data_IF_156776335918
#
_entry.id   IF_156776335918
#
_cell.length_a   1.000
_cell.length_b   1.000
_cell.length_c   1.000
_cell.angle_alpha   90.00
_cell.angle_beta   90.00
_cell.angle_gamma   90.00
#
_symmetry.space_group_name_H-M   'P 1'
#
loop_
_entity.id
_entity.type
_entity.pdbx_description
1 polymer ?
#
# COMPACT_ATOMS: atom_id res chain seq x y z
N UNK A 1 6.28 41.13 15.63
CA UNK A 1 5.37 39.98 15.75
C UNK A 1 6.16 39.20 14.52
N UNK A 2 6.23 37.94 14.54
CA UNK A 2 6.92 37.84 13.23
C UNK A 2 6.25 36.95 13.02
N UNK A 3 5.44 36.45 11.93
CA UNK A 3 5.07 35.67 11.39
C UNK A 3 5.70 33.86 11.09
N UNK A 4 4.97 33.25 12.08
CA UNK A 4 5.10 31.64 12.07
C UNK A 4 5.06 30.92 11.02
N UNK A 5 5.99 30.95 9.55
CA UNK A 5 5.77 29.88 8.66
C UNK A 5 5.59 28.06 9.07
N UNK A 6 4.67 27.97 8.77
CA UNK A 6 3.96 26.50 9.42
C UNK A 6 3.91 25.42 8.40
N UNK A 7 5.48 25.06 7.81
CA UNK A 7 5.38 23.18 6.82
C UNK A 7 5.09 22.22 7.31
N UNK A 8 3.51 21.60 6.91
CA UNK A 8 3.42 20.20 7.04
C UNK A 8 4.31 19.26 6.67
N UNK A 9 4.87 18.59 6.86
CA UNK A 9 6.13 18.01 6.20
C UNK A 9 5.56 16.61 6.58
N UNK A 10 4.91 15.83 5.41
CA UNK A 10 4.90 14.02 5.27
C UNK A 10 6.52 13.52 5.53
N UNK A 11 6.67 12.53 7.00
CA UNK A 11 7.85 12.35 6.65
C UNK A 11 7.90 10.73 6.09
N UNK A 12 7.95 10.34 4.84
CA UNK A 12 8.21 9.07 4.08
C UNK A 12 9.32 8.53 4.90
N UNK A 13 8.98 7.40 5.50
CA UNK A 13 10.32 6.31 6.27
C UNK A 13 10.54 5.84 5.33
N UNK A 14 11.70 6.06 4.68
CA UNK A 14 12.50 5.55 3.97
C UNK A 14 13.14 4.30 4.29
N UNK A 15 12.93 3.29 3.51
CA UNK A 15 13.34 1.36 4.08
C UNK A 15 14.86 2.16 4.39
N UNK A 16 15.21 1.97 5.22
CA UNK A 16 17.14 1.38 6.00
C UNK A 16 17.07 0.60 5.63
N UNK A 17 17.64 -0.23 4.81
CA UNK A 17 18.52 -1.49 4.08
C UNK A 17 19.26 -2.06 5.01
N UNK A 18 18.94 -3.18 4.91
CA UNK A 18 19.79 -4.43 5.98
C UNK A 18 20.00 -5.30 4.64
N UNK A 19 21.54 -5.25 4.93
CA UNK A 19 22.29 -6.33 3.69
C UNK A 19 22.06 -7.42 3.60
N UNK A 20 22.33 -7.72 2.18
CA UNK A 20 22.00 -9.21 1.95
C UNK A 20 23.46 -9.60 1.93
N UNK A 21 23.08 -10.95 2.47
CA UNK A 21 24.11 -11.67 2.70
C UNK A 21 24.56 -12.90 1.29
N UNK A 22 25.60 -12.82 1.21
CA UNK A 22 26.33 -13.64 -0.11
C UNK A 22 26.14 -14.91 -0.08
N UNK A 23 25.80 -15.41 -1.17
CA UNK A 23 25.84 -16.71 -1.52
C UNK A 23 27.00 -16.95 -2.84
N UNK A 24 27.60 -17.68 -2.97
CA UNK A 24 28.21 -18.58 -3.81
C UNK A 24 28.49 -18.16 -5.77
N UNK A 25 28.76 -17.58 -6.29
CA UNK A 25 29.41 -17.63 -7.43
C UNK A 25 29.82 -19.28 -7.87
N UNK A 26 29.17 -19.80 -9.17
CA UNK A 26 29.60 -20.54 -9.74
C UNK A 26 29.63 -20.27 -11.25
N UNK A 27 30.46 -19.95 -12.04
CA UNK A 27 30.57 -20.35 -13.73
C UNK A 27 30.60 -21.07 -14.23
N UNK A 28 29.80 -21.72 -15.30
CA UNK A 28 31.01 -22.07 -16.39
C UNK A 28 30.59 -21.32 -17.81
N UNK A 29 32.01 -20.74 -18.44
CA UNK A 29 32.29 -20.41 -19.40
C UNK A 29 32.15 -22.05 -20.09
N UNK A 30 31.41 -22.00 -21.59
CA UNK A 30 31.90 -22.47 -22.93
C UNK A 30 30.97 -22.28 -24.21
N UNK A 31 31.74 -21.87 -25.05
CA UNK A 31 31.56 -21.47 -26.44
C UNK A 31 30.51 -21.95 -27.56
N UNK A 32 30.35 -21.07 -28.68
CA UNK A 32 29.26 -21.31 -29.26
C UNK A 32 29.54 -22.27 -30.34
N UNK A 33 28.41 -22.54 -31.27
CA UNK A 33 28.74 -23.33 -33.04
C UNK A 33 27.15 -23.54 -32.99
N UNK A 34 26.74 -22.92 -34.12
CA UNK A 34 25.91 -23.40 -35.62
C UNK A 34 24.54 -24.48 -34.88
N UNK A 35 23.74 -22.95 -35.19
CA UNK A 35 22.24 -24.15 -36.00
C UNK A 35 21.84 -24.74 -36.85
N UNK A 36 21.56 -25.85 -36.91
CA UNK A 36 21.28 -26.95 -38.40
C UNK A 36 19.76 -27.44 -38.38
N UNK A 37 19.12 -26.98 -39.04
CA UNK A 37 17.44 -27.10 -39.17
C UNK A 37 17.84 -28.71 -40.30
N UNK A 38 17.57 -29.64 -39.53
CA UNK A 38 17.04 -31.04 -40.23
C UNK A 38 15.84 -31.54 -39.68
N UNK A 39 14.34 -31.13 -40.54
CA UNK A 39 13.08 -32.16 -40.57
C UNK A 39 13.68 -33.27 -40.75
N UNK A 40 13.20 -34.50 -40.52
CA UNK A 40 13.12 -35.52 -40.67
C UNK A 40 12.12 -36.58 -39.69
N UNK A 41 10.80 -36.95 -40.67
CA UNK A 41 10.18 -37.55 -40.05
C UNK A 41 10.72 -39.53 -40.16
N UNK A 42 10.18 -39.95 -39.06
CA UNK A 42 10.23 -41.37 -39.28
C UNK A 42 9.35 -42.15 -37.76
N UNK A 43 8.88 -42.83 -38.56
CA UNK A 43 7.63 -43.85 -38.34
C UNK A 43 8.38 -44.96 -37.47
N UNK A 44 7.88 -45.00 -35.57
CA UNK A 44 9.03 -46.15 -35.17
C UNK A 44 7.73 -46.59 -34.36
N UNK A 45 7.84 -48.20 -34.25
CA UNK A 45 6.86 -49.01 -33.36
C UNK A 45 6.48 -48.66 -31.93
N UNK A 46 5.28 -48.99 -31.63
CA UNK A 46 4.69 -48.70 -30.74
C UNK A 46 5.74 -50.32 -29.63
N UNK A 47 5.92 -49.73 -28.05
CA UNK A 47 6.27 -50.54 -27.31
C UNK A 47 5.68 -49.91 -25.97
N UNK A 48 4.34 -50.84 -25.10
CA UNK A 48 3.72 -50.60 -24.35
C UNK A 48 3.98 -50.30 -23.08
N UNK A 49 4.57 -49.08 -22.62
CA UNK A 49 5.45 -48.22 -21.14
C UNK A 49 3.84 -48.49 -20.53
N UNK A 50 3.70 -49.29 -19.56
CA UNK A 50 2.99 -49.43 -18.39
C UNK A 50 3.01 -47.73 -17.46
N UNK A 51 1.93 -46.40 -18.09
CA UNK A 51 1.62 -45.59 -17.26
C UNK A 51 0.86 -45.84 -16.44
N UNK A 52 1.20 -46.32 -15.49
CA UNK A 52 0.55 -46.58 -14.02
C UNK A 52 0.41 -44.99 -13.60
N UNK A 53 -0.57 -44.29 -14.15
CA UNK A 53 -1.11 -42.94 -13.45
C UNK A 53 -1.72 -43.12 -12.73
N UNK A 54 -0.85 -42.99 -11.46
CA UNK A 54 -1.58 -42.13 -10.14
C UNK A 54 -2.50 -41.85 -10.14
N UNK A 55 -3.85 -42.31 -10.44
CA UNK A 55 -5.24 -41.50 -10.02
C UNK A 55 -4.43 -40.44 -9.24
N UNK A 56 -3.93 -39.39 -9.25
CA UNK A 56 -4.60 -38.26 -8.30
C UNK A 56 -5.74 -38.12 -7.52
N UNK A 57 -5.54 -38.06 -6.42
CA UNK A 57 -6.82 -38.42 -5.02
C UNK A 57 -7.90 -37.84 -5.40
N UNK A 58 -9.34 -38.17 -5.27
CA UNK A 58 -10.35 -37.35 -5.38
C UNK A 58 -9.98 -36.31 -5.29
N UNK A 59 -10.35 -35.55 -5.92
CA UNK A 59 -10.27 -33.51 -5.90
C UNK A 59 -11.12 -33.40 -4.57
N UNK A 60 -10.31 -33.29 -3.09
CA UNK A 60 -10.93 -32.07 -2.16
C UNK A 60 -10.90 -31.28 -3.45
N UNK A 61 -12.69 -30.77 -2.60
CA UNK A 61 -12.86 -29.41 -3.08
C UNK A 61 -11.93 -28.08 -2.53
N UNK A 62 -11.22 -27.53 -3.00
CA UNK A 62 -10.48 -26.53 -2.42
C UNK A 62 -11.08 -25.64 -1.15
N UNK A 63 -11.15 -25.44 -0.27
CA UNK A 63 -11.34 -24.39 0.75
C UNK A 63 -10.99 -23.42 1.29
N UNK A 64 -11.30 -22.44 0.99
CA UNK A 64 -10.62 -21.12 1.30
C UNK A 64 -11.01 -20.15 2.46
N UNK A 65 -10.75 -20.20 3.52
CA UNK A 65 -11.57 -19.04 4.36
C UNK A 65 -11.12 -17.66 4.46
N UNK A 66 -11.67 -16.82 4.59
CA UNK A 66 -11.60 -15.21 5.34
C UNK A 66 -11.94 -15.30 6.45
N UNK A 67 -10.67 -15.31 7.38
CA UNK A 67 -10.81 -14.95 8.95
C UNK A 67 -10.92 -13.60 9.08
N UNK A 68 -11.70 -13.45 10.48
CA UNK A 68 -11.97 -12.39 11.09
C UNK A 68 -11.50 -11.32 11.50
N UNK A 69 -11.18 -10.02 11.36
CA UNK A 69 -10.31 -8.86 11.69
C UNK A 69 -10.37 -8.67 13.03
N UNK A 70 -9.26 -8.94 13.80
CA UNK A 70 -9.21 -8.80 15.34
C UNK A 70 -7.94 -8.51 16.08
N UNK A 71 -6.65 -7.48 15.06
CA UNK A 71 -6.11 -7.20 15.14
C UNK A 71 -5.81 -5.85 15.93
N UNK A 72 -6.99 -4.70 15.84
CA UNK A 72 -7.39 -3.79 16.27
C UNK A 72 -8.84 -3.46 15.91
N UNK A 73 -9.75 -2.45 17.14
CA UNK A 73 -10.55 -2.05 16.18
C UNK A 73 -10.88 -1.35 15.00
N UNK A 74 -9.81 -0.71 14.18
CA UNK A 74 -9.80 -0.38 13.24
C UNK A 74 -9.54 -0.77 11.73
N UNK A 75 -9.33 -1.96 11.48
CA UNK A 75 -9.13 -3.11 10.96
C UNK A 75 -10.67 -3.49 10.35
N UNK A 76 -10.76 -2.81 8.89
CA UNK A 76 -12.10 -2.90 8.62
C UNK A 76 -11.99 -3.48 7.38
N UNK A 77 -10.85 -4.08 6.68
CA UNK A 77 -10.29 -4.26 5.11
C UNK A 77 -10.82 -5.65 5.56
N UNK A 78 -11.31 -6.26 4.04
CA UNK A 78 -10.82 -7.54 3.85
C UNK A 78 -9.93 -7.80 2.78
N UNK A 79 -9.83 -9.04 3.33
CA UNK A 79 -8.53 -9.54 1.58
C UNK A 79 -8.98 -9.73 0.30
N UNK A 80 -10.54 -10.07 0.47
CA UNK A 80 -11.45 -10.15 -0.76
C UNK A 80 -12.60 -9.50 -0.79
N UNK A 81 -12.87 -8.83 -2.13
CA UNK A 81 -14.04 -8.27 -1.96
C UNK A 81 -15.23 -9.10 -2.74
N UNK A 82 -16.69 -9.05 -2.70
CA UNK A 82 -17.75 -10.07 -2.53
C UNK A 82 -17.39 -10.66 -4.23
N UNK A 83 -17.13 -9.54 -5.49
CA UNK A 83 -16.74 -10.20 -6.88
C UNK A 83 -15.58 -11.19 -7.06
N UNK A 84 -14.55 -11.07 -5.59
CA UNK A 84 -13.40 -11.85 -6.21
C UNK A 84 -14.33 -13.38 -5.12
N UNK A 85 -14.63 -13.46 -4.24
CA UNK A 85 -15.35 -14.75 -3.67
C UNK A 85 -16.80 -15.15 -4.63
N UNK A 86 -17.11 -14.24 -5.69
CA UNK A 86 -18.12 -14.83 -6.87
C UNK A 86 -17.12 -15.77 -8.00
N UNK A 87 -16.35 -14.81 -7.88
CA UNK A 87 -15.33 -15.55 -9.30
C UNK A 87 -14.61 -16.93 -8.12
N UNK A 88 -14.74 -17.23 -7.34
CA UNK A 88 -13.54 -18.62 -6.66
C UNK A 88 -14.81 -19.61 -6.89
N UNK A 89 -15.84 -18.86 -6.04
CA UNK A 89 -17.54 -20.25 -5.99
C UNK A 89 -17.43 -20.35 -7.53
N UNK A 90 -17.91 -19.56 -8.30
CA UNK A 90 -17.96 -19.87 -10.05
C UNK A 90 -16.88 -21.17 -10.09
N UNK A 91 -15.87 -20.86 -9.84
CA UNK A 91 -14.82 -21.90 -10.21
C UNK A 91 -14.78 -23.31 -9.35
N UNK A 92 -15.85 -23.25 -8.24
CA UNK A 92 -15.87 -24.46 -7.56
C UNK A 92 -15.09 -24.71 -6.32
N UNK A 93 -14.79 -23.48 -5.83
CA UNK A 93 -13.82 -23.27 -4.39
C UNK A 93 -14.97 -22.76 -3.43
N UNK A 94 -14.53 -24.06 -1.95
CA UNK A 94 -15.66 -23.20 -0.93
C UNK A 94 -15.05 -22.17 -0.57
N UNK A 95 -15.79 -21.08 -0.34
CA UNK A 95 -15.40 -20.17 0.58
C UNK A 95 -16.16 -19.42 1.48
N UNK A 96 -15.21 -19.96 2.95
CA UNK A 96 -15.75 -19.93 4.10
C UNK A 96 -15.10 -18.08 4.67
N UNK A 97 -16.45 -18.02 5.61
CA UNK A 97 -16.16 -16.01 5.81
C UNK A 97 -16.49 -16.12 7.34
N UNK A 98 -15.63 -16.03 8.16
CA UNK A 98 -15.98 -15.82 9.24
C UNK A 98 -17.01 -14.90 9.53
N UNK A 99 -17.68 -14.44 10.46
CA UNK A 99 -18.49 -13.31 10.85
C UNK A 99 -17.46 -12.17 11.21
N UNK A 100 -17.94 -10.68 11.35
CA UNK A 100 -17.21 -9.57 11.54
C UNK A 100 -18.17 -8.56 11.84
N UNK A 101 -18.13 -8.00 13.31
CA UNK A 101 -19.42 -7.09 13.15
C UNK A 101 -18.12 -5.36 12.84
N UNK A 102 -17.06 -5.73 12.79
CA UNK A 102 -15.95 -4.89 12.36
C UNK A 102 -15.93 -4.38 10.84
N UNK A 103 -15.97 -5.41 9.64
CA UNK A 103 -15.54 -5.70 8.63
C UNK A 103 -16.26 -4.28 7.58
N UNK A 104 -15.65 -3.53 6.69
CA UNK A 104 -16.64 -2.47 6.03
C UNK A 104 -17.48 -3.26 5.25
N UNK A 105 -17.39 -4.57 4.71
CA UNK A 105 -18.27 -5.43 4.19
C UNK A 105 -18.94 -6.40 4.39
N UNK A 106 -20.42 -5.97 4.65
CA UNK A 106 -21.32 -6.68 5.76
C UNK A 106 -21.71 -8.32 5.21
N UNK A 107 -21.51 -9.37 5.99
CA UNK A 107 -21.82 -10.64 5.28
C UNK A 107 -22.85 -10.64 4.41
N UNK A 108 -23.76 -10.25 4.25
CA UNK A 108 -24.72 -10.08 3.46
C UNK A 108 -24.09 -10.25 1.52
N UNK A 109 -23.30 -9.53 1.72
CA UNK A 109 -22.76 -9.82 0.39
C UNK A 109 -21.90 -10.79 -0.09
N UNK A 110 -20.83 -11.05 0.86
CA UNK A 110 -20.15 -12.80 1.38
C UNK A 110 -21.96 -13.38 0.71
N UNK A 111 -22.43 -13.68 1.30
CA UNK A 111 -23.26 -14.85 1.42
C UNK A 111 -23.92 -14.60 -0.33
N UNK A 112 -24.11 -13.53 -0.77
CA UNK A 112 -24.84 -13.48 -1.91
C UNK A 112 -24.03 -13.79 -2.89
N UNK A 113 -22.52 -13.89 -2.72
CA UNK A 113 -21.11 -14.32 -3.69
C UNK A 113 -20.88 -15.66 -3.53
N UNK A 114 -22.02 -16.13 -2.74
CA UNK A 114 -21.91 -18.33 -2.60
C UNK A 114 -21.07 -18.37 -1.62
N UNK A 115 -20.53 -17.60 -0.80
CA UNK A 115 -19.96 -17.80 0.57
C UNK A 115 -20.69 -18.96 1.62
N UNK A 116 -20.09 -19.59 2.51
CA UNK A 116 -20.80 -19.99 3.73
C UNK A 116 -20.23 -18.95 4.93
N UNK A 117 -20.81 -18.53 5.78
CA UNK A 117 -21.02 -17.93 6.74
C UNK A 117 -20.64 -18.95 7.73
N UNK A 118 -19.52 -18.79 8.52
CA UNK A 118 -19.44 -19.74 9.50
C UNK A 118 -18.68 -19.26 10.46
N UNK A 119 -18.60 -19.58 12.11
CA UNK A 119 -17.26 -19.43 12.80
C UNK A 119 -16.06 -20.09 12.80
N UNK A 120 -16.21 -21.59 12.40
CA UNK A 120 -15.58 -22.69 12.53
C UNK A 120 -15.03 -22.61 11.04
N UNK A 121 -14.00 -22.29 10.78
CA UNK A 121 -12.65 -22.60 9.37
C UNK A 121 -11.85 -23.46 9.45
N UNK A 122 -12.06 -24.18 10.33
CA UNK A 122 -10.73 -25.60 10.50
C UNK A 122 -10.68 -26.12 8.82
N UNK A 123 -11.87 -26.65 8.77
CA UNK A 123 -12.12 -27.14 7.24
C UNK A 123 -11.07 -26.54 6.23
N UNK A 124 -10.79 -25.10 6.22
CA UNK A 124 -10.01 -24.72 5.43
C UNK A 124 -8.91 -25.00 5.24
N UNK A 125 -8.10 -24.98 3.99
CA UNK A 125 -6.57 -25.18 4.40
C UNK A 125 -6.18 -24.04 3.72
N UNK A 126 -6.59 -23.03 3.26
CA UNK A 126 -6.12 -22.13 2.57
C UNK A 126 -6.56 -21.02 3.91
N UNK A 127 -6.16 -20.18 4.74
CA UNK A 127 -6.43 -19.16 5.73
C UNK A 127 -5.93 -17.51 5.19
N UNK A 128 -6.98 -16.70 4.75
CA UNK A 128 -6.63 -15.60 4.25
C UNK A 128 -6.76 -14.24 5.14
N UNK A 129 -6.18 -13.44 5.29
CA UNK A 129 -6.45 -12.47 6.57
C UNK A 129 -5.77 -10.45 5.56
N UNK A 130 -6.04 -9.94 6.00
CA UNK A 130 -5.02 -8.91 5.65
C UNK A 130 -4.04 -8.45 6.69
N UNK A 131 -4.38 -8.39 8.08
CA UNK A 131 -3.30 -8.17 9.00
C UNK A 131 -2.64 -9.80 10.06
N UNK A 132 -1.66 -9.64 10.74
CA UNK A 132 -1.75 -10.63 11.82
C UNK A 132 -2.81 -10.94 12.72
N UNK A 133 -2.65 -11.97 13.11
CA UNK A 133 -3.62 -12.42 14.18
C UNK A 133 -3.08 -12.16 15.79
N UNK A 134 -3.54 -13.02 16.50
CA UNK A 134 -3.32 -13.41 17.94
C UNK A 134 -2.65 -14.56 17.73
N UNK A 135 -1.66 -14.97 18.37
CA UNK A 135 -1.11 -16.42 18.12
C UNK A 135 -1.83 -17.76 18.56
N UNK A 136 -2.49 -17.29 19.69
CA UNK A 136 -3.44 -18.44 20.30
C UNK A 136 -4.51 -18.67 19.25
N UNK A 137 -5.08 -18.11 18.40
CA UNK A 137 -5.74 -18.03 17.21
C UNK A 137 -5.80 -18.99 15.98
N UNK A 138 -3.96 -19.27 15.73
CA UNK A 138 -3.21 -20.04 15.11
C UNK A 138 -3.77 -21.45 14.60
N UNK A 139 -4.63 -21.60 14.08
CA UNK A 139 -4.77 -23.33 13.56
C UNK A 139 -3.58 -24.24 13.16
N UNK A 140 -3.27 -25.09 14.03
CA UNK A 140 -1.49 -25.48 13.46
C UNK A 140 -1.95 -26.32 11.79
N UNK A 141 -0.85 -26.45 11.42
CA UNK A 141 -1.05 -27.30 10.28
C UNK A 141 -1.37 -26.65 9.05
N UNK A 142 -1.68 -25.31 9.32
CA UNK A 142 -2.45 -25.02 7.99
C UNK A 142 -1.42 -23.68 6.74
N UNK A 143 -2.15 -23.37 6.01
CA UNK A 143 -1.50 -22.58 4.93
C UNK A 143 -2.34 -21.26 5.33
N UNK A 144 -1.41 -20.11 5.75
CA UNK A 144 -2.11 -18.63 5.66
C UNK A 144 -1.38 -17.71 4.54
N UNK A 145 -2.74 -16.61 4.56
CA UNK A 145 -2.08 -15.51 3.84
C UNK A 145 -2.45 -14.09 4.19
N UNK A 146 -1.30 -13.44 4.33
CA UNK A 146 -1.57 -12.10 5.40
C UNK A 146 -0.05 -11.26 5.13
N UNK A 147 -0.29 -9.80 5.81
CA UNK A 147 0.77 -9.28 5.61
C UNK A 147 1.53 -9.46 7.76
N UNK A 148 2.64 -10.05 7.46
CA UNK A 148 3.60 -10.98 8.87
C UNK A 148 3.79 -9.28 9.69
N UNK A 149 4.45 -8.67 8.69
CA UNK A 149 5.52 -7.96 9.14
C UNK A 149 6.95 -8.18 9.66
N UNK A 150 6.86 -10.10 9.71
CA UNK A 150 7.96 -10.72 9.98
C UNK A 150 9.78 -10.67 9.44
N UNK A 151 9.18 -10.48 7.82
CA UNK A 151 10.28 -10.22 7.18
C UNK A 151 11.49 -9.12 6.96
N UNK A 152 11.49 -8.09 8.30
CA UNK A 152 12.17 -7.15 8.07
C UNK A 152 12.94 -7.57 9.71
N UNK A 153 12.68 -8.12 10.53
CA UNK A 153 13.35 -9.27 11.56
C UNK A 153 13.12 -8.00 12.97
N UNK A 154 12.02 -7.45 12.66
CA UNK A 154 11.55 -6.65 13.50
C UNK A 154 11.29 -7.23 15.14
N UNK A 155 11.13 -6.88 16.26
CA UNK A 155 11.52 -7.96 17.43
C UNK A 155 10.17 -8.21 17.91
N UNK A 156 9.10 -7.04 17.60
CA UNK A 156 7.84 -7.13 17.85
C UNK A 156 7.00 -8.20 17.26
N UNK A 157 7.91 -8.42 15.85
CA UNK A 157 6.79 -9.56 15.28
C UNK A 157 7.35 -11.00 15.02
N UNK A 158 8.95 -11.32 15.72
CA UNK A 158 9.14 -12.61 16.17
C UNK A 158 8.85 -13.49 16.72
N UNK A 159 8.31 -13.63 17.79
CA UNK A 159 7.15 -14.03 18.64
C UNK A 159 6.05 -14.54 17.71
N UNK A 160 5.57 -13.95 16.78
CA UNK A 160 4.52 -14.80 15.84
C UNK A 160 5.12 -15.47 14.43
N UNK A 161 6.65 -14.89 14.44
CA UNK A 161 6.97 -15.93 13.76
C UNK A 161 7.40 -17.44 14.22
N UNK A 162 8.03 -17.56 15.36
CA UNK A 162 8.48 -18.81 16.22
C UNK A 162 6.96 -19.66 16.54
N UNK A 163 5.92 -18.95 16.62
CA UNK A 163 4.54 -19.25 16.84
C UNK A 163 4.21 -20.02 15.26
N UNK A 164 4.41 -19.57 14.59
CA UNK A 164 4.01 -20.22 13.04
C UNK A 164 4.70 -21.35 13.07
N UNK A 165 6.00 -21.60 13.10
CA UNK A 165 7.38 -22.77 12.82
C UNK A 165 6.44 -23.64 13.70
N UNK A 166 6.60 -23.49 15.12
CA UNK A 166 5.99 -24.30 16.28
C UNK A 166 4.85 -25.05 15.48
N UNK A 167 3.93 -24.07 15.54
CA UNK A 167 2.40 -24.61 14.50
C UNK A 167 2.41 -25.40 12.84
N UNK A 168 3.48 -25.81 12.74
CA UNK A 168 3.72 -25.89 11.11
C UNK A 168 2.92 -25.26 10.14
N UNK A 169 2.90 -23.73 10.41
CA UNK A 169 2.08 -23.28 9.35
C UNK A 169 2.84 -22.78 8.56
N UNK A 170 2.38 -22.98 7.53
CA UNK A 170 3.07 -22.11 5.85
C UNK A 170 2.15 -21.07 5.60
N UNK A 171 3.55 -19.87 5.62
CA UNK A 171 3.10 -18.71 5.40
C UNK A 171 2.93 -18.50 4.13
N UNK A 172 2.24 -17.73 3.51
CA UNK A 172 2.26 -16.77 1.83
C UNK A 172 1.81 -15.06 2.55
N UNK A 173 3.58 -14.74 2.16
CA UNK A 173 3.50 -13.41 2.98
C UNK A 173 3.06 -11.93 1.90
N UNK A 174 1.84 -11.43 1.75
CA UNK A 174 1.43 -10.43 0.77
C UNK A 174 2.89 -9.06 0.46
N UNK A 175 3.75 -9.42 1.66
CA UNK A 175 4.55 -8.49 1.22
C UNK A 175 5.81 -8.72 0.56
N UNK A 176 5.92 -10.03 -0.12
CA UNK A 176 6.78 -10.62 -0.98
C UNK A 176 6.00 -11.12 -2.20
N UNK A 177 4.95 -10.58 -2.37
CA UNK A 177 4.09 -10.93 -3.54
C UNK A 177 4.14 -10.02 -4.91
N UNK A 178 5.63 -10.46 -6.05
CA UNK A 178 5.69 -9.93 -7.25
C UNK A 178 5.41 -10.51 -8.25
N UNK A 179 5.80 -9.76 -9.42
CA UNK A 179 4.85 -10.12 -10.26
C UNK A 179 6.47 -10.22 -11.36
N UNK A 180 6.47 -11.12 -12.04
CA UNK A 180 7.89 -11.47 -13.13
C UNK A 180 8.95 -10.40 -13.22
N UNK A 181 8.33 -8.88 -13.16
CA UNK A 181 9.21 -7.93 -13.01
C UNK A 181 9.51 -7.72 -12.10
N UNK A 182 9.46 -7.92 -10.51
CA UNK A 182 10.04 -7.98 -9.13
C UNK A 182 8.57 -6.67 -8.40
N UNK A 183 8.08 -6.27 -9.32
CA UNK A 183 6.58 -5.28 -8.90
C UNK A 183 5.91 -5.59 -8.05
N UNK A 184 5.81 -5.26 -7.10
CA UNK A 184 4.93 -5.85 -5.49
C UNK A 184 3.54 -5.73 -6.03
N UNK A 185 2.49 -6.41 -6.19
CA UNK A 185 1.19 -7.01 -6.83
C UNK A 185 0.42 -6.74 -5.76
N UNK A 186 0.71 -6.93 -4.15
CA UNK A 186 -0.73 -6.22 -3.34
C UNK A 186 0.23 -5.14 -2.84
N UNK A 187 -0.53 -3.96 -2.84
CA UNK A 187 -0.22 -2.57 -2.36
C UNK A 187 -1.24 -1.71 -1.76
N UNK A 188 -1.56 -1.12 -0.99
CA UNK A 188 -2.37 -0.17 -0.45
C UNK A 188 -2.09 0.92 -0.62
N UNK A 189 -0.77 1.54 -1.24
CA UNK A 189 -0.11 2.71 -1.23
C UNK A 189 -0.93 3.60 -1.84
N UNK A 190 -1.59 3.85 -2.45
CA UNK A 190 -2.85 4.64 -3.18
C UNK A 190 -3.52 5.52 -1.87
N UNK A 191 -4.44 4.38 -1.56
CA UNK A 191 -5.42 4.45 -0.51
C UNK A 191 -4.86 4.78 0.73
N UNK A 192 -3.57 4.73 1.20
CA UNK A 192 -2.98 5.66 2.31
C UNK A 192 -2.51 6.68 1.63
N UNK A 193 -2.78 7.46 0.64
CA UNK A 193 -2.23 8.57 0.59
C UNK A 193 -4.00 9.32 0.48
N UNK A 194 -4.49 8.93 -0.13
CA UNK A 194 -5.82 9.20 -0.15
C UNK A 194 -6.58 9.71 1.38
N UNK A 195 -6.51 8.62 1.83
CA UNK A 195 -6.98 8.72 3.73
C UNK A 195 -6.22 9.63 4.66
N UNK A 196 -4.76 9.52 4.31
CA UNK A 196 -3.63 10.08 4.71
C UNK A 196 -3.95 11.93 4.66
N UNK A 197 -4.52 12.29 3.58
CA UNK A 197 -4.54 14.07 2.93
C UNK A 197 -5.59 13.93 3.35
N UNK A 198 -6.69 13.72 3.36
CA UNK A 198 -8.32 13.90 4.50
C UNK A 198 -7.98 13.94 5.36
N UNK A 199 -7.46 13.28 6.43
CA UNK A 199 -7.11 13.27 7.67
C UNK A 199 -5.93 14.86 8.08
N UNK A 200 -5.37 14.82 7.14
CA UNK A 200 -4.11 16.19 7.30
C UNK A 200 -5.18 17.27 7.38
N UNK A 201 -6.05 17.61 6.34
CA UNK A 201 -6.97 18.72 6.12
C UNK A 201 -7.91 18.37 7.52
N UNK A 202 -8.13 17.87 7.59
CA UNK A 202 -8.99 17.05 9.10
C UNK A 202 -8.70 18.00 10.20
N UNK A 203 -7.19 17.64 10.33
CA UNK A 203 -6.12 18.19 11.40
C UNK A 203 -5.92 19.26 11.06
N UNK A 204 -5.61 20.13 10.02
CA UNK A 204 -5.56 21.23 9.72
C UNK A 204 -6.75 22.31 10.11
N UNK A 205 -8.42 21.98 9.64
CA UNK A 205 -9.22 22.18 10.76
C UNK A 205 -8.93 22.66 11.93
N UNK A 206 -8.63 20.99 12.86
CA UNK A 206 -8.85 21.59 13.95
C UNK A 206 -7.58 22.41 14.51
N UNK A 207 -6.77 22.42 14.59
CA UNK A 207 -5.16 23.59 14.39
C UNK A 207 -5.43 24.97 14.39
N UNK A 208 -6.30 25.10 13.16
CA UNK A 208 -6.94 26.78 13.00
C UNK A 208 -7.65 26.94 13.87
N UNK A 209 -8.80 26.05 14.31
CA UNK A 209 -9.75 26.48 15.34
C UNK A 209 -8.68 26.53 16.40
N UNK A 210 -8.02 26.04 17.31
CA UNK A 210 -7.43 26.05 18.14
C UNK A 210 -6.29 27.04 18.13
N UNK A 211 -6.17 27.74 17.02
CA UNK A 211 -5.44 29.19 16.78
C UNK A 211 -6.36 30.13 17.16
N UNK A 212 -7.88 29.58 16.91
CA UNK A 212 -9.12 31.14 17.14
C UNK A 212 -9.54 30.95 15.65
N UNK A 213 -8.91 30.62 14.51
CA UNK A 213 -9.72 30.51 13.35
C UNK A 213 -10.84 29.93 12.88
N UNK A 214 -11.67 30.40 12.36
CA UNK A 214 -12.58 29.38 11.55
C UNK A 214 -12.36 29.46 9.88
N UNK A 215 -12.48 28.58 9.88
CA UNK A 215 -11.27 28.16 8.24
C UNK A 215 -12.51 26.98 7.60
N UNK A 216 -12.52 27.21 6.24
CA UNK A 216 -13.57 25.84 5.59
C UNK A 216 -12.79 24.31 5.92
N UNK A 217 -11.53 24.53 6.21
CA UNK A 217 -10.79 22.60 6.62
C UNK A 217 -12.21 22.43 8.02
N UNK A 218 -12.45 22.95 8.82
CA UNK A 218 -13.02 22.65 10.03
C UNK A 218 -14.19 21.68 10.06
N UNK A 219 -15.09 21.48 8.40
CA UNK A 219 -16.12 20.58 8.07
C UNK A 219 -15.64 19.43 7.49
N UNK A 220 -14.54 19.38 7.43
CA UNK A 220 -13.70 17.95 6.36
C UNK A 220 -13.19 16.95 7.67
N UNK A 221 -14.52 15.59 8.21
CA UNK A 221 -14.33 15.13 8.93
C UNK A 221 -13.14 14.08 8.58
N UNK A 222 -12.76 12.90 9.63
CA UNK A 222 -11.39 12.02 9.63
C UNK A 222 -12.06 11.14 8.53
N UNK A 223 -11.18 10.52 8.06
CA UNK A 223 -11.37 9.51 6.72
C UNK A 223 -11.87 8.24 6.76
N UNK A 224 -11.90 7.92 8.18
CA UNK A 224 -12.82 6.92 8.74
C UNK A 224 -13.91 7.22 8.96
N UNK A 225 -14.51 8.10 9.06
CA UNK A 225 -16.36 8.82 9.60
C UNK A 225 -16.86 8.63 8.01
N UNK A 226 -16.44 8.76 6.80
CA UNK A 226 -17.00 8.69 5.90
C UNK A 226 -17.08 7.25 5.59
N UNK A 227 -18.31 6.98 4.83
CA UNK A 227 -19.18 5.50 4.08
C UNK A 227 -17.86 5.28 3.31
N UNK A 228 -18.08 6.09 2.24
CA UNK A 228 -17.48 6.04 0.87
C UNK A 228 -16.13 6.92 0.37
N UNK A 229 -15.49 6.76 -0.36
CA UNK A 229 -13.78 7.91 -0.86
C UNK A 229 -15.01 9.19 -1.59
N UNK A 230 -16.04 8.80 -1.94
CA UNK A 230 -16.61 10.11 -2.53
C UNK A 230 -17.77 11.01 -2.06
N UNK A 231 -18.23 10.78 -0.50
CA UNK A 231 -18.52 11.20 0.41
C UNK A 231 -17.27 12.18 1.27
N UNK A 232 -15.90 11.58 0.90
CA UNK A 232 -14.61 12.66 1.73
C UNK A 232 -14.87 13.25 0.58
N UNK A 233 -14.38 13.07 -0.63
CA UNK A 233 -14.27 13.80 -1.81
C UNK A 233 -15.11 15.38 -2.14
N UNK A 234 -16.83 14.81 -1.79
CA UNK A 234 -17.63 16.03 -1.87
C UNK A 234 -17.01 17.11 -0.43
N UNK A 235 -16.89 16.25 0.97
CA UNK A 235 -16.59 17.23 1.92
C UNK A 235 -15.30 18.78 1.68
N UNK A 236 -14.59 17.57 0.73
CA UNK A 236 -13.21 18.31 0.46
C UNK A 236 -13.32 19.33 -0.55
N UNK A 237 -14.40 19.05 -1.80
CA UNK A 237 -14.65 20.24 -2.59
C UNK A 237 -15.74 21.50 -2.14
N UNK A 238 -16.16 20.98 -1.07
CA UNK A 238 -16.80 21.99 -0.33
C UNK A 238 -16.66 22.90 0.26
N UNK A 239 -15.33 22.43 1.04
CA UNK A 239 -14.31 23.37 1.63
C UNK A 239 -13.21 23.81 0.43
N UNK A 240 -13.32 23.16 -0.83
CA UNK A 240 -12.45 24.20 -1.84
C UNK A 240 -13.50 25.17 -2.24
N UNK A 241 -14.57 24.98 -2.46
CA UNK A 241 -15.76 26.06 -3.08
C UNK A 241 -15.65 27.40 -1.83
N UNK A 242 -15.61 27.18 -0.56
CA UNK A 242 -15.65 28.18 0.21
C UNK A 242 -14.07 28.95 0.19
N UNK A 243 -13.02 27.85 0.24
CA UNK A 243 -11.88 28.50 0.17
C UNK A 243 -12.03 29.73 -1.60
N UNK A 244 -12.22 29.13 -2.59
CA UNK A 244 -12.31 29.89 -3.77
C UNK A 244 -13.40 31.25 -3.95
N UNK A 245 -14.03 31.11 -2.90
CA UNK A 245 -14.87 32.49 -2.63
C UNK A 245 -14.16 33.58 -1.50
N UNK A 246 -12.96 33.05 -1.16
CA UNK A 246 -11.99 34.13 0.08
C UNK A 246 -12.63 33.99 1.26
N UNK A 247 -13.16 32.78 1.62
CA UNK A 247 -13.75 32.60 3.18
C UNK A 247 -12.40 32.19 3.82
N UNK A 248 -11.60 32.45 3.59
CA UNK A 248 -10.01 31.83 4.49
C UNK A 248 -9.90 33.30 4.88
N UNK A 249 -9.46 33.40 6.50
CA UNK A 249 -8.85 34.22 6.84
C UNK A 249 -7.66 35.10 6.60
N UNK A 250 -7.67 35.99 5.97
CA UNK A 250 -6.51 36.80 6.08
C UNK A 250 -5.03 36.58 7.13
N UNK A 251 -5.34 36.58 7.71
CA UNK A 251 -4.12 35.90 8.72
C UNK A 251 -3.58 35.28 8.93
N UNK A 252 -3.93 34.33 8.42
CA UNK A 252 -3.28 32.64 7.51
C UNK A 252 -2.11 32.82 6.79
N UNK A 253 -2.62 33.99 5.60
CA UNK A 253 -1.94 33.96 4.76
C UNK A 253 -2.12 32.54 3.87
N UNK A 254 -1.11 32.57 2.69
CA UNK A 254 -1.24 31.33 1.87
C UNK A 254 -1.04 30.34 2.15
N UNK A 255 -1.60 28.87 2.03
CA UNK A 255 -1.91 27.58 2.20
C UNK A 255 -1.29 27.20 1.39
N UNK A 256 0.19 26.42 1.89
CA UNK A 256 0.77 25.41 1.19
C UNK A 256 0.95 23.90 1.05
N UNK A 257 0.86 23.31 0.63
CA UNK A 257 1.36 21.75 0.94
C UNK A 257 2.09 20.82 -0.09
N UNK A 258 2.94 20.19 0.72
CA UNK A 258 4.96 20.31 0.56
C UNK A 258 4.94 18.41 0.21
N UNK A 259 4.50 18.11 -0.85
CA UNK A 259 4.50 16.15 -1.30
C UNK A 259 5.96 15.72 -1.35
N UNK A 260 6.48 14.97 -0.31
CA UNK A 260 7.91 14.16 -0.44
C UNK A 260 7.72 13.56 -0.95
N UNK A 261 8.28 12.75 -2.11
CA UNK A 261 8.74 11.54 -3.40
C UNK A 261 7.40 11.44 -4.08
N UNK A 262 7.42 10.88 -5.03
CA UNK A 262 7.00 10.79 -6.11
C UNK A 262 6.04 9.29 -6.34
N UNK A 263 5.93 8.15 -5.09
CA UNK A 263 5.37 7.27 -5.43
C UNK A 263 3.86 7.56 -5.20
N UNK A 264 3.15 5.74 -5.03
CA UNK A 264 1.41 5.56 -5.01
C UNK A 264 0.85 6.49 -3.65
N UNK A 265 2.03 6.79 -2.77
CA UNK A 265 0.99 7.26 -1.77
C UNK A 265 1.09 9.03 -1.70
N UNK A 266 2.32 9.04 -2.61
CA UNK A 266 2.21 10.58 -3.05
C UNK A 266 0.80 11.41 -3.64
N UNK A 267 0.79 10.16 -5.02
CA UNK A 267 -0.11 10.26 -5.98
C UNK A 267 -1.96 10.33 -5.29
N UNK A 268 -2.17 9.62 -4.89
CA UNK A 268 -3.15 9.52 -3.93
C UNK A 268 -3.34 10.66 -3.00
N UNK A 269 -2.19 10.88 -2.61
CA UNK A 269 -2.65 12.59 -1.45
C UNK A 269 -3.01 13.51 -2.21
N UNK A 270 -2.19 13.98 -3.49
CA UNK A 270 -2.62 14.90 -4.39
C UNK A 270 -3.90 14.79 -5.43
N UNK A 271 -4.45 13.09 -5.40
CA UNK A 271 -5.79 13.19 -6.19
C UNK A 271 -6.96 13.50 -5.17
N UNK A 272 -6.65 13.96 -3.65
CA UNK A 272 -7.65 14.39 -2.82
C UNK A 272 -7.48 15.84 -2.27
N UNK A 273 -5.88 16.51 -2.93
CA UNK A 273 -5.46 17.90 -3.14
C UNK A 273 -6.06 18.42 -4.48
N UNK A 274 -6.12 17.99 -5.43
CA UNK A 274 -7.04 18.07 -6.52
C UNK A 274 -8.11 18.09 -6.64
N UNK A 275 -8.85 18.27 -5.39
CA UNK A 275 -10.00 18.82 -4.84
C UNK A 275 -10.31 19.72 -4.34
N UNK A 276 -9.27 20.75 -4.13
CA UNK A 276 -9.48 22.32 -3.65
C UNK A 276 -9.12 22.65 -4.83
N UNK A 277 -8.97 24.21 -5.05
CA UNK A 277 -8.61 25.08 -5.53
C UNK A 277 -7.46 25.48 -5.44
N UNK A 278 -6.34 24.45 -6.06
CA UNK A 278 -4.78 24.07 -5.80
C UNK A 278 -4.18 24.50 -7.38
N UNK A 279 -3.03 25.41 -6.84
CA UNK A 279 -2.00 25.91 -7.80
C UNK A 279 -0.57 25.08 -7.65
N UNK A 280 -0.06 24.41 -8.31
CA UNK A 280 1.54 23.38 -8.72
C UNK A 280 2.46 24.85 -8.64
N UNK A 281 3.52 24.56 -7.58
CA UNK A 281 4.36 25.78 -7.78
C UNK A 281 5.69 24.69 -7.66
N UNK A 282 7.02 25.38 -8.21
CA UNK A 282 8.14 24.54 -7.84
C UNK A 282 8.49 25.14 -6.44
N UNK A 283 9.27 24.27 -5.71
CA UNK A 283 9.96 24.62 -4.34
C UNK A 283 10.49 25.74 -4.32
N UNK A 284 11.23 26.21 -5.77
CA UNK A 284 11.56 27.75 -5.42
C UNK A 284 10.74 29.00 -5.27
N UNK A 285 9.79 28.40 -5.65
CA UNK A 285 8.73 29.55 -5.98
C UNK A 285 8.12 29.60 -4.56
N UNK A 286 8.12 28.88 -3.56
CA UNK A 286 7.50 29.05 -2.20
C UNK A 286 7.32 30.46 -1.55
N UNK A 287 8.94 30.76 -1.74
CA UNK A 287 9.02 31.77 -0.89
C UNK A 287 8.30 32.99 -1.53
N UNK A 288 7.90 33.17 -2.48
CA UNK A 288 7.08 34.22 -3.66
C UNK A 288 5.46 33.94 -3.79
N UNK A 289 5.00 32.63 -3.15
CA UNK A 289 4.17 32.39 -3.03
C UNK A 289 3.71 32.76 -1.91
N UNK A 290 4.58 32.49 -0.34
CA UNK A 290 4.65 32.88 0.89
C UNK A 290 4.34 35.12 1.34
N UNK A 291 4.59 35.87 0.28
CA UNK A 291 4.72 37.10 0.17
C UNK A 291 4.18 37.48 -0.49
N UNK A 292 3.35 36.92 -1.81
CA UNK A 292 2.22 37.19 -2.46
C UNK A 292 1.18 36.36 -3.42
N UNK A 293 1.34 35.10 -2.41
CA UNK A 293 0.03 34.47 -2.79
C UNK A 293 -1.37 34.67 -2.67
N UNK A 294 -2.18 34.19 -3.59
CA UNK A 294 -3.69 34.33 -3.23
C UNK A 294 -4.16 33.84 -2.54
N UNK A 295 -5.56 34.03 -1.99
CA UNK A 295 -5.91 33.34 -0.68
C UNK A 295 -7.18 32.60 -0.99
N UNK A 296 -7.46 33.02 -2.29
CA UNK A 296 -8.57 32.18 -2.96
C UNK A 296 -8.31 31.10 -3.01
N UNK A 297 -7.22 30.42 -3.18
CA UNK A 297 -6.18 29.12 -4.02
C UNK A 297 -5.23 28.25 -2.08
N UNK A 298 -5.32 27.13 -2.63
CA UNK A 298 -4.14 26.90 -1.86
C UNK A 298 -2.78 26.22 -2.88
N UNK A 299 -1.61 26.37 -2.33
CA UNK A 299 -0.32 25.99 -3.19
C UNK A 299 0.22 24.44 -3.07
N UNK A 300 0.78 23.80 -3.51
CA UNK A 300 1.08 22.45 -3.57
C UNK A 300 2.39 22.65 -4.67
N UNK A 301 3.05 21.59 -3.78
CA UNK A 301 4.96 21.14 -4.29
C UNK A 301 4.89 19.61 -4.08
N UNK A 302 6.05 19.15 -5.33
CA UNK A 302 6.00 17.44 -5.37
C UNK A 302 7.89 17.26 -5.06
N UNK A 303 8.27 17.56 -4.15
CA UNK A 303 9.55 17.13 -3.74
C UNK A 303 9.71 15.54 -4.19
N UNK A 304 10.32 15.54 -5.13
CA UNK A 304 11.32 14.46 -5.77
C UNK A 304 12.36 14.63 -4.86
N UNK A 305 13.22 13.24 -5.55
CA UNK A 305 14.86 13.40 -5.43
C UNK A 305 15.64 14.18 -5.67
N UNK A 306 15.44 14.65 -7.05
CA UNK A 306 16.31 15.86 -7.46
C UNK A 306 16.28 17.32 -6.76
N UNK A 307 14.98 17.76 -5.77
CA UNK A 307 15.39 18.93 -5.47
C UNK A 307 16.13 18.61 -4.39
N UNK A 308 16.19 17.54 -3.25
CA UNK A 308 16.66 17.28 -2.26
C UNK A 308 18.46 16.40 -1.88
N UNK A 309 18.74 15.89 -3.06
CA UNK A 309 19.71 15.16 -3.13
C UNK A 309 20.47 15.67 -4.15
N UNK A 310 22.05 15.50 -3.95
CA UNK A 310 23.04 16.16 -4.25
C UNK A 310 24.23 15.31 -4.41
N UNK A 311 24.98 15.12 -5.32
CA UNK A 311 26.29 14.55 -5.08
C UNK A 311 26.94 15.44 -4.57
N UNK A 312 28.01 15.00 -3.52
CA UNK A 312 28.80 15.64 -2.79
C UNK A 312 29.92 16.57 -3.26
N UNK A 313 30.59 16.02 -4.69
CA UNK A 313 31.48 16.75 -5.43
C UNK A 313 31.18 18.12 -6.27
N UNK A 314 30.11 18.03 -6.43
CA UNK A 314 29.36 18.70 -8.03
C UNK A 314 28.44 19.66 -7.67
N UNK A 315 27.68 18.59 -6.58
CA UNK A 315 26.09 18.97 -6.34
C UNK A 315 24.70 18.42 -7.13
N UNK A 316 25.25 17.62 -8.74
CA UNK A 316 24.67 17.54 -9.49
C UNK A 316 23.63 16.17 -8.89
N UNK A 317 22.50 16.16 -9.17
CA UNK A 317 21.02 14.85 -9.06
C UNK A 317 21.58 13.81 -10.26
N UNK A 318 22.48 12.44 -10.13
CA UNK A 318 21.88 11.60 -11.24
C UNK A 318 21.06 10.12 -10.49
N UNK A 319 19.71 10.10 -11.41
CA UNK A 319 19.42 9.00 -10.43
C UNK A 319 19.58 7.67 -10.32
N UNK A 320 20.71 7.42 -11.68
CA UNK A 320 21.60 5.70 -12.06
C UNK A 320 22.45 5.24 -10.96
N UNK A 321 23.02 6.48 -11.09
CA UNK A 321 24.66 7.07 -9.74
C UNK A 321 23.99 6.65 -8.46
N UNK A 322 23.10 7.51 -8.59
CA UNK A 322 22.58 7.33 -6.78
C UNK A 322 21.81 5.83 -6.13
N UNK A 323 21.59 5.30 -7.28
CA UNK A 323 20.62 3.97 -6.98
C UNK A 323 22.16 2.82 -6.51
N UNK A 324 23.21 3.03 -7.43
CA UNK A 324 24.24 2.06 -7.29
C UNK A 324 25.52 2.69 -6.28
N UNK A 325 25.27 4.11 -6.08
CA UNK A 325 26.33 4.28 -4.78
C UNK A 325 25.58 5.48 -4.51
N UNK A 326 24.85 4.99 -3.31
CA UNK A 326 23.63 6.19 -2.98
C UNK A 326 25.14 7.35 -1.53
N UNK A 327 25.93 6.39 -1.47
CA UNK A 327 27.02 7.01 -0.37
C UNK A 327 28.00 8.09 -0.85
N UNK A 328 27.71 8.32 -2.03
CA UNK A 328 28.38 9.67 -2.72
C UNK A 328 27.64 10.96 -2.62
N UNK A 329 25.86 10.83 -2.44
CA UNK A 329 25.00 11.65 -2.46
C UNK A 329 24.97 12.33 -0.67
N UNK A 330 24.54 13.53 -0.82
CA UNK A 330 23.98 13.82 0.88
C UNK A 330 22.66 14.81 0.18
N UNK A 331 21.72 15.01 1.25
CA UNK A 331 20.38 15.36 1.45
C UNK A 331 20.68 17.16 1.79
N UNK A 332 19.98 17.95 0.88
CA UNK A 332 20.25 19.32 1.10
C UNK A 332 18.64 19.82 1.62
N UNK A 333 17.98 18.85 1.72
CA UNK A 333 15.73 18.96 2.54
C UNK A 333 16.21 20.12 3.14
N UNK A 334 17.05 19.99 3.82
CA UNK A 334 16.91 21.63 5.20
C UNK A 334 17.25 22.66 4.72
N UNK A 335 17.71 22.99 3.44
CA UNK A 335 18.09 24.19 2.81
C UNK A 335 17.27 24.45 1.32
N UNK A 336 16.52 23.19 1.27
CA UNK A 336 16.12 23.16 -0.26
C UNK A 336 14.46 24.29 -0.32
#
# INVERSE_FOLDING_TARGET
>A
AAPSHLCVTLLSVSRRHVSSARAGDHNPVTKGGEVMFRLLSRQGKRTPCCLAGQRRHGHHKAVIAIRREDINPWERRAPLAPRHVKELTHAGVKVLVQPSNRRAIHEKYYMKAGAVVQEDISEASLIIGVKRMPEEKIIPKKTYAFFSHTIKAQEANMGLLEDLLKKEVRLIDYEKMVDANGYRIVAFGQWAGVAGMINILHGLGLRYLALGHHTPFMHIGMAHNYRNVSQAVQAVRDCGYEISMGLMPKSIGPVTFCFTGTGNVSKGAQDIINELPVEYVEPHELKDVCEAGDMTKVYATVLSRHHHLIRKSDGVYDPFEYEHHPELYTSNFRTS
#
